data_IF_278751204302
#
_entry.id   IF_278751204302
#
_cell.length_a   1.000
_cell.length_b   1.000
_cell.length_c   1.000
_cell.angle_alpha   90.00
_cell.angle_beta   90.00
_cell.angle_gamma   90.00
#
_symmetry.space_group_name_H-M   'P 1'
#
loop_
_entity.id
_entity.type
_entity.pdbx_description
1 polymer ?
#
# COMPACT_ATOMS: atom_id res chain seq x y z
N UNK A 1 -7.32 -33.88 -0.55
CA UNK A 1 -7.63 -32.15 -0.53
C UNK A 1 -6.55 -31.28 -0.97
N UNK A 2 -6.94 -31.34 -2.63
CA UNK A 2 -6.08 -30.40 -3.10
C UNK A 2 -6.36 -28.68 -2.62
N UNK A 3 -6.32 -28.39 -1.53
CA UNK A 3 -5.58 -27.14 -0.40
C UNK A 3 -5.51 -25.94 -1.79
N UNK A 4 -5.50 -24.70 -1.70
CA UNK A 4 -5.50 -23.66 -3.11
C UNK A 4 -3.71 -23.91 -3.35
N UNK A 5 -3.71 -24.56 -2.40
CA UNK A 5 -1.71 -24.26 -2.68
C UNK A 5 -1.12 -23.28 -1.68
N UNK A 6 -1.72 -22.03 -0.97
CA UNK A 6 -1.65 -21.58 -0.55
C UNK A 6 -2.86 -21.19 0.90
N UNK A 7 -2.04 -21.40 2.20
CA UNK A 7 -2.70 -21.03 3.52
C UNK A 7 -3.35 -20.02 3.99
N UNK A 8 -4.43 -20.12 4.26
CA UNK A 8 -4.92 -18.61 4.90
C UNK A 8 -4.39 -17.12 5.60
N UNK A 9 -3.35 -18.14 7.08
CA UNK A 9 -2.72 -17.84 7.41
C UNK A 9 -1.11 -17.02 6.91
N UNK A 10 -0.57 -17.39 5.53
CA UNK A 10 0.38 -16.82 4.76
C UNK A 10 -0.09 -15.73 4.43
N UNK A 11 -2.06 -15.97 3.40
CA UNK A 11 -2.50 -14.59 2.87
C UNK A 11 -2.43 -13.28 4.09
N UNK A 12 -2.93 -13.92 5.19
CA UNK A 12 -2.72 -12.89 6.14
C UNK A 12 -1.76 -12.02 6.99
N UNK A 13 -0.59 -12.91 7.09
CA UNK A 13 0.54 -11.94 6.99
C UNK A 13 1.31 -11.65 5.84
N UNK A 14 1.14 -11.81 4.88
CA UNK A 14 1.26 -11.18 3.36
C UNK A 14 0.65 -10.22 3.47
N UNK A 15 -0.58 -9.93 3.42
CA UNK A 15 -1.56 -8.83 3.56
C UNK A 15 -1.05 -7.73 4.55
N UNK A 16 -0.54 -8.38 5.78
CA UNK A 16 -0.36 -7.10 6.54
C UNK A 16 0.88 -6.44 6.46
N UNK A 17 1.94 -7.33 5.50
CA UNK A 17 3.34 -6.40 4.83
C UNK A 17 2.77 -5.51 4.15
N UNK A 18 1.67 -5.73 2.94
CA UNK A 18 1.35 -4.92 2.17
C UNK A 18 0.57 -3.56 2.70
N UNK A 19 -0.03 -3.65 3.43
CA UNK A 19 -0.82 -3.11 4.53
C UNK A 19 0.13 -2.12 5.47
N UNK A 20 0.72 -2.49 6.13
CA UNK A 20 2.32 -1.69 6.70
C UNK A 20 3.23 -0.46 5.50
N UNK A 21 3.70 -1.37 4.50
CA UNK A 21 4.57 -0.89 3.52
C UNK A 21 3.45 0.12 2.78
N UNK A 22 2.31 -0.04 2.19
CA UNK A 22 1.29 1.15 1.83
C UNK A 22 1.00 2.27 2.74
N UNK A 23 0.63 1.81 3.69
CA UNK A 23 0.81 2.86 5.05
C UNK A 23 2.19 3.70 5.01
N UNK A 24 3.53 3.60 5.02
CA UNK A 24 4.88 4.17 5.07
C UNK A 24 4.64 4.63 4.18
N UNK A 25 4.15 4.58 2.68
CA UNK A 25 4.13 5.23 1.74
C UNK A 25 3.63 6.56 1.46
N UNK A 26 2.12 6.66 2.11
CA UNK A 26 1.42 7.53 1.99
C UNK A 26 2.23 8.47 3.03
N UNK A 27 2.56 7.78 4.16
CA UNK A 27 3.35 8.77 5.65
C UNK A 27 4.24 9.61 5.38
N UNK A 28 5.18 9.06 3.91
CA UNK A 28 6.07 9.45 3.76
C UNK A 28 6.10 10.64 2.74
N UNK A 29 4.91 11.10 2.29
CA UNK A 29 4.61 11.95 1.24
C UNK A 29 5.21 13.76 1.84
N UNK A 30 4.80 13.89 2.92
CA UNK A 30 4.75 15.17 3.87
C UNK A 30 6.66 15.47 3.93
N UNK A 31 7.32 14.27 3.92
CA UNK A 31 8.83 14.09 4.55
C UNK A 31 9.66 14.36 3.21
N UNK A 32 9.18 14.47 1.84
CA UNK A 32 9.19 14.15 0.56
C UNK A 32 9.24 15.41 -0.26
N UNK A 33 7.91 15.81 0.06
CA UNK A 33 7.51 16.91 -0.82
C UNK A 33 8.12 18.59 -0.22
N UNK A 34 8.65 19.11 -0.72
CA UNK A 34 9.19 20.59 -0.07
C UNK A 34 8.11 21.27 0.22
N UNK A 35 7.71 21.97 1.28
CA UNK A 35 7.23 22.90 1.69
C UNK A 35 7.00 24.22 1.31
N UNK A 36 8.74 24.30 0.89
CA UNK A 36 9.30 25.54 0.14
C UNK A 36 9.18 26.36 -0.93
N UNK A 37 8.13 27.46 -1.40
CA UNK A 37 7.79 27.76 -2.68
C UNK A 37 8.86 28.73 -3.26
N UNK A 38 9.00 28.89 -4.27
CA UNK A 38 10.05 29.86 -4.68
C UNK A 38 10.14 31.29 -4.55
N UNK A 39 9.22 31.93 -3.59
CA UNK A 39 9.44 32.88 -2.71
C UNK A 39 10.08 32.47 -1.36
N UNK A 40 10.40 31.56 -1.18
CA UNK A 40 11.03 31.24 0.11
C UNK A 40 12.45 30.40 -0.19
N UNK A 41 13.07 30.40 -1.09
CA UNK A 41 14.19 30.43 -1.75
C UNK A 41 15.05 31.23 -2.00
N UNK A 42 16.58 31.69 -1.52
CA UNK A 42 17.29 32.64 -1.55
C UNK A 42 17.19 32.83 -3.26
N UNK A 43 17.41 34.22 -3.85
CA UNK A 43 17.36 34.56 -5.34
C UNK A 43 18.66 34.01 -5.93
N UNK A 44 19.28 32.81 -5.59
CA UNK A 44 20.14 32.37 -6.57
C UNK A 44 19.21 30.51 -7.33
N UNK A 45 18.22 30.30 -6.19
CA UNK A 45 17.78 29.43 -6.80
C UNK A 45 16.24 29.45 -6.87
N UNK A 46 15.64 30.83 -7.42
CA UNK A 46 14.41 31.43 -7.92
C UNK A 46 14.13 30.43 -9.34
N UNK A 47 14.87 30.64 -10.01
CA UNK A 47 14.91 30.24 -11.40
C UNK A 47 14.44 28.74 -11.49
N UNK A 48 14.95 27.70 -10.19
CA UNK A 48 14.93 26.10 -10.90
C UNK A 48 14.00 25.92 -9.76
N UNK A 49 13.53 26.89 -8.40
CA UNK A 49 12.66 26.10 -7.65
C UNK A 49 11.31 25.61 -8.09
N UNK A 50 10.48 26.49 -8.58
CA UNK A 50 9.36 26.03 -9.79
C UNK A 50 9.65 24.29 -10.40
N UNK A 51 10.49 23.95 -10.98
CA UNK A 51 10.83 22.56 -11.75
C UNK A 51 11.20 21.94 -10.37
N UNK A 52 11.93 22.20 -9.69
CA UNK A 52 11.83 21.26 -8.34
C UNK A 52 10.75 20.80 -7.82
N UNK A 53 10.12 21.98 -7.44
CA UNK A 53 8.26 21.24 -6.78
C UNK A 53 7.68 21.08 -7.26
N UNK A 54 7.65 20.98 -8.60
CA UNK A 54 6.51 19.70 -9.55
C UNK A 54 7.49 18.86 -9.39
N UNK A 55 8.68 18.60 -9.25
CA UNK A 55 8.80 17.01 -9.25
C UNK A 55 9.02 16.19 -8.51
N UNK A 56 9.02 17.10 -6.85
CA UNK A 56 8.84 16.59 -5.39
C UNK A 56 7.47 16.78 -5.67
N UNK A 57 6.48 17.64 -6.04
CA UNK A 57 5.04 17.02 -5.93
C UNK A 57 3.97 16.03 -6.62
N UNK A 58 4.85 15.78 -7.49
CA UNK A 58 4.76 14.57 -8.88
C UNK A 58 5.18 13.25 -8.19
N UNK A 59 6.31 13.20 -7.56
CA UNK A 59 6.74 11.91 -6.83
C UNK A 59 5.82 11.87 -5.47
N UNK A 60 5.17 12.88 -4.38
CA UNK A 60 4.45 13.27 -3.53
C UNK A 60 3.18 12.44 -3.68
N UNK A 61 2.85 12.57 -5.26
CA UNK A 61 1.52 11.93 -5.38
C UNK A 61 1.48 10.29 -6.30
N UNK A 62 3.08 10.39 -6.33
CA UNK A 62 3.40 8.57 -6.65
C UNK A 62 3.25 8.00 -5.69
N UNK A 63 3.84 8.47 -4.54
CA UNK A 63 3.84 7.34 -3.28
C UNK A 63 2.44 7.39 -2.83
N UNK A 64 1.74 8.40 -2.50
CA UNK A 64 0.21 8.30 -2.39
C UNK A 64 -0.46 7.24 -3.25
N UNK A 65 -0.08 7.44 -4.33
CA UNK A 65 -0.62 5.91 -5.50
C UNK A 65 -0.37 4.74 -5.24
N UNK A 66 0.85 5.00 -4.88
CA UNK A 66 1.40 3.43 -4.93
C UNK A 66 1.09 2.90 -3.48
N UNK A 67 1.24 4.21 -2.44
CA UNK A 67 0.67 3.65 -1.14
C UNK A 67 -0.76 2.66 -0.77
N UNK A 68 -2.03 3.28 -1.70
CA UNK A 68 -3.13 2.68 -1.84
C UNK A 68 -3.08 1.76 -2.65
N UNK A 69 -2.19 1.48 -3.43
CA UNK A 69 -2.40 0.35 -4.33
C UNK A 69 -2.45 -0.46 -3.36
N UNK A 70 -1.02 -0.78 -2.54
CA UNK A 70 -0.42 -1.29 -1.68
C UNK A 70 -1.55 -1.44 -0.68
N UNK A 71 -2.34 -0.83 -0.15
CA UNK A 71 -3.62 -1.55 0.81
C UNK A 71 -4.37 -1.88 -0.04
N UNK A 72 -4.79 -2.20 -0.88
CA UNK A 72 -5.83 -2.46 -1.69
C UNK A 72 -5.52 -3.91 -2.14
N UNK A 73 -4.08 -3.83 -2.39
CA UNK A 73 -3.71 -5.62 -2.39
C UNK A 73 -4.06 -6.26 -1.03
N UNK A 74 -3.68 -5.74 0.26
CA UNK A 74 -3.87 -6.00 1.19
C UNK A 74 -5.05 -6.57 1.80
N UNK A 75 -6.04 -5.75 1.18
CA UNK A 75 -7.55 -6.27 1.19
C UNK A 75 -7.79 -7.22 0.54
N UNK A 76 -7.51 -7.29 -0.83
CA UNK A 76 -7.90 -8.26 -1.72
C UNK A 76 -7.52 -9.92 -0.73
N UNK A 77 -5.99 -9.75 -0.67
CA UNK A 77 -5.55 -11.06 0.40
C UNK A 77 -6.01 -11.66 1.31
N UNK A 78 -6.92 -10.64 2.51
CA UNK A 78 -7.64 -10.57 3.41
C UNK A 78 -8.93 -11.39 2.64
N UNK A 79 -9.36 -10.98 1.68
CA UNK A 79 -10.82 -11.36 1.36
C UNK A 79 -10.64 -12.88 1.16
N UNK A 80 -9.67 -13.22 0.14
CA UNK A 80 -9.02 -14.25 -0.28
C UNK A 80 -9.10 -15.50 1.11
N UNK A 81 -8.17 -14.74 1.62
CA UNK A 81 -8.07 -15.83 3.46
C UNK A 81 -9.18 -15.99 3.61
N UNK A 82 -10.47 -15.41 4.17
CA UNK A 82 -11.53 -15.30 4.52
C UNK A 82 -12.00 -16.48 3.56
N UNK A 83 -12.54 -16.19 2.38
CA UNK A 83 -13.02 -17.36 1.44
C UNK A 83 -11.93 -18.89 1.76
N UNK A 84 -10.67 -18.56 2.10
CA UNK A 84 -10.07 -20.31 2.29
C UNK A 84 -11.10 -20.48 3.40
N UNK A 85 -10.91 -19.68 4.59
CA UNK A 85 -11.53 -20.19 6.23
C UNK A 85 -12.39 -20.93 5.84
N UNK A 86 -13.56 -19.98 5.26
CA UNK A 86 -15.07 -20.54 4.87
C UNK A 86 -15.30 -21.76 4.31
N UNK A 87 -14.68 -22.11 3.17
CA UNK A 87 -14.69 -23.21 2.36
C UNK A 87 -14.03 -24.21 3.61
N UNK A 88 -12.95 -24.38 3.92
CA UNK A 88 -12.20 -25.65 4.55
C UNK A 88 -13.81 -26.06 6.02
N UNK A 89 -14.01 -24.80 6.60
CA UNK A 89 -15.02 -24.81 8.08
C UNK A 89 -16.07 -25.28 7.07
N UNK A 90 -16.73 -25.32 5.89
CA UNK A 90 -17.87 -25.89 4.86
C UNK A 90 -17.64 -27.34 4.78
N UNK A 91 -16.36 -27.57 4.50
CA UNK A 91 -15.85 -28.70 3.94
C UNK A 91 -15.50 -29.90 5.05
N UNK A 92 -14.81 -28.97 5.65
CA UNK A 92 -15.07 -30.28 7.61
C UNK A 92 -16.22 -30.54 7.78
N UNK A 93 -17.26 -29.29 8.03
CA UNK A 93 -18.38 -30.16 8.67
C UNK A 93 -19.08 -31.02 7.45
N UNK A 94 -19.44 -31.01 6.52
CA UNK A 94 -19.75 -31.82 5.07
C UNK A 94 -19.58 -33.25 5.44
N UNK A 95 -17.95 -33.51 5.71
CA UNK A 95 -17.65 -34.81 6.00
C UNK A 95 -17.33 -35.16 7.50
N UNK A 96 -18.21 -34.37 8.43
CA UNK A 96 -18.34 -35.25 9.68
C UNK A 96 -19.98 -35.28 10.15
N UNK A 97 -20.60 -35.65 9.03
CA UNK A 97 -21.62 -36.43 9.03
C UNK A 97 -21.44 -37.77 8.67
#
# INVERSE_FOLDING_TARGET
MSGFGVQSGDLTKTAGTYEAEGSALIQMKPSVVPGVAAGQVGRKFQAVAPTYKTFFDKFGTSLEKFGKEATGIATRLKDVAKTYESNEAQTSSQYKG
#
